data_IF_154216443595
#
_entry.id   IF_154216443595
#
_cell.length_a   1.000
_cell.length_b   1.000
_cell.length_c   1.000
_cell.angle_alpha   90.00
_cell.angle_beta   90.00
_cell.angle_gamma   90.00
#
_symmetry.space_group_name_H-M   'P 1'
#
loop_
_entity.id
_entity.type
_entity.pdbx_description
1 polymer ?
#
# COMPACT_ATOMS: atom_id res chain seq x y z
N UNK A 1 -16.64 -51.01 -27.60
CA UNK A 1 -15.53 -50.03 -27.34
C UNK A 1 -15.45 -48.54 -26.97
N UNK A 2 -16.90 -48.00 -26.65
CA UNK A 2 -17.41 -46.51 -26.68
C UNK A 2 -17.16 -46.44 -24.91
N UNK A 3 -17.35 -47.25 -24.15
CA UNK A 3 -17.03 -46.84 -22.44
C UNK A 3 -15.66 -46.49 -22.19
N UNK A 4 -14.76 -46.39 -22.49
CA UNK A 4 -13.63 -46.02 -22.49
C UNK A 4 -13.21 -44.62 -23.08
N UNK A 5 -13.64 -44.21 -24.13
CA UNK A 5 -13.65 -42.79 -24.69
C UNK A 5 -14.46 -41.73 -23.82
N UNK A 6 -15.67 -42.30 -23.29
CA UNK A 6 -16.28 -41.20 -22.04
C UNK A 6 -15.94 -40.79 -20.41
N UNK A 7 -14.93 -41.69 -20.69
CA UNK A 7 -14.36 -41.88 -18.85
C UNK A 7 -13.32 -40.64 -19.32
N UNK A 8 -12.32 -40.81 -20.13
CA UNK A 8 -11.27 -39.63 -20.62
C UNK A 8 -11.86 -38.06 -20.62
N UNK A 9 -12.52 -38.17 -21.20
CA UNK A 9 -13.52 -36.79 -21.78
C UNK A 9 -14.08 -36.19 -20.33
N UNK A 10 -14.27 -36.66 -19.83
CA UNK A 10 -14.85 -36.47 -17.94
C UNK A 10 -13.83 -35.89 -17.03
N UNK A 11 -12.50 -36.64 -17.48
CA UNK A 11 -11.43 -36.68 -16.38
C UNK A 11 -10.63 -35.44 -17.14
N UNK A 12 -10.51 -35.30 -18.07
CA UNK A 12 -9.73 -34.06 -18.65
C UNK A 12 -11.00 -32.56 -18.06
N UNK A 13 -12.17 -32.73 -18.40
CA UNK A 13 -12.87 -31.61 -18.25
C UNK A 13 -12.53 -31.31 -16.78
N UNK A 14 -12.63 -32.35 -15.68
CA UNK A 14 -12.54 -32.30 -14.44
C UNK A 14 -11.02 -31.58 -14.11
N UNK A 15 -10.12 -32.12 -14.82
CA UNK A 15 -8.73 -31.39 -14.27
C UNK A 15 -8.95 -29.95 -14.96
N UNK A 16 -9.33 -29.49 -16.06
CA UNK A 16 -9.45 -28.07 -16.78
C UNK A 16 -9.99 -27.31 -15.86
N UNK A 17 -10.70 -27.77 -14.72
CA UNK A 17 -11.65 -27.11 -13.84
C UNK A 17 -11.35 -26.37 -12.08
N UNK A 18 -9.64 -27.40 -12.19
CA UNK A 18 -8.82 -26.66 -11.00
C UNK A 18 -7.45 -26.31 -11.32
N UNK A 19 -7.15 -25.81 -12.78
CA UNK A 19 -6.17 -24.65 -12.94
C UNK A 19 -6.69 -22.98 -12.90
N UNK A 20 -8.16 -23.04 -12.72
CA UNK A 20 -8.99 -22.17 -12.65
C UNK A 20 -8.95 -21.62 -11.44
N UNK A 21 -9.12 -22.02 -10.09
CA UNK A 21 -9.41 -21.68 -8.81
C UNK A 21 -8.18 -20.96 -8.16
N UNK A 22 -7.00 -20.68 -8.71
CA UNK A 22 -6.22 -20.18 -8.61
C UNK A 22 -5.19 -18.77 -8.92
N UNK A 23 -6.03 -18.53 -10.07
CA UNK A 23 -5.65 -17.44 -11.41
C UNK A 23 -5.99 -16.21 -10.64
N UNK A 24 -7.41 -15.65 -10.31
CA UNK A 24 -7.52 -13.97 -10.26
C UNK A 24 -6.18 -13.43 -9.19
N UNK A 25 -6.94 -14.08 -7.81
CA UNK A 25 -5.69 -12.95 -7.02
C UNK A 25 -4.22 -13.36 -7.53
N UNK A 26 -3.75 -14.56 -7.77
CA UNK A 26 -2.04 -14.29 -8.12
C UNK A 26 -2.16 -13.46 -8.76
N UNK A 27 -2.80 -13.34 -10.38
CA UNK A 27 -2.24 -12.10 -11.55
C UNK A 27 -2.53 -10.64 -10.78
N UNK A 28 -3.45 -10.60 -9.85
CA UNK A 28 -4.09 -9.29 -9.17
C UNK A 28 -2.70 -8.80 -8.50
N UNK A 29 -2.06 -9.85 -7.30
CA UNK A 29 -1.07 -9.53 -6.93
C UNK A 29 0.19 -9.76 -7.29
N UNK A 30 0.37 -9.97 -8.72
CA UNK A 30 1.32 -9.50 -9.62
C UNK A 30 1.37 -8.43 -10.03
N UNK A 31 0.31 -7.74 -10.62
CA UNK A 31 -0.49 -6.47 -11.12
C UNK A 31 -0.02 -5.68 -10.12
N UNK A 32 -0.20 -6.05 -9.30
CA UNK A 32 0.20 -4.66 -7.77
C UNK A 32 1.73 -4.79 -7.65
N UNK A 33 2.09 -5.61 -7.82
CA UNK A 33 4.03 -5.80 -7.54
C UNK A 33 4.42 -4.84 -8.27
N UNK A 34 3.95 -5.34 -10.20
CA UNK A 34 4.25 -4.22 -11.40
C UNK A 34 4.26 -2.69 -10.80
N UNK A 35 3.02 -2.34 -10.35
CA UNK A 35 2.35 -1.16 -9.89
C UNK A 35 3.18 -0.64 -9.03
N UNK A 36 4.10 -0.88 -8.14
CA UNK A 36 4.42 -0.47 -6.83
C UNK A 36 5.45 -0.48 -7.80
N UNK A 37 6.28 -1.23 -8.25
CA UNK A 37 7.58 -1.09 -9.06
C UNK A 37 7.59 0.25 -9.90
N UNK A 38 6.90 0.39 -10.58
CA UNK A 38 6.43 1.45 -11.63
C UNK A 38 6.40 2.93 -10.59
N UNK A 39 5.15 2.93 -9.43
CA UNK A 39 5.22 4.18 -9.28
C UNK A 39 6.34 4.42 -8.17
N UNK A 40 7.28 3.28 -7.71
CA UNK A 40 8.61 3.84 -6.97
C UNK A 40 9.75 4.51 -8.15
N UNK A 41 9.35 4.13 -9.29
CA UNK A 41 10.47 4.66 -10.35
C UNK A 41 9.86 5.99 -11.09
N UNK A 42 8.73 6.38 -10.43
CA UNK A 42 7.90 7.66 -10.45
C UNK A 42 7.09 7.51 -12.44
N UNK A 43 6.96 6.40 -12.29
CA UNK A 43 5.88 5.99 -13.89
C UNK A 43 5.05 5.85 -13.16
N UNK A 44 3.94 7.14 -12.91
CA UNK A 44 2.84 7.27 -12.55
C UNK A 44 2.10 6.12 -13.15
N UNK A 45 1.98 7.02 -14.52
CA UNK A 45 0.94 6.29 -15.57
C UNK A 45 1.12 4.78 -15.93
N UNK A 46 2.41 4.53 -15.62
CA UNK A 46 2.07 3.16 -15.57
C UNK A 46 1.55 2.06 -14.39
N UNK A 47 1.94 2.68 -13.23
CA UNK A 47 1.28 2.29 -12.05
C UNK A 47 0.46 2.67 -12.26
N UNK A 48 -0.40 3.62 -12.67
CA UNK A 48 -2.25 3.46 -12.72
C UNK A 48 -2.84 2.32 -13.62
N UNK A 49 -1.89 1.99 -14.51
CA UNK A 49 -2.44 0.93 -15.24
C UNK A 49 -2.27 -0.13 -14.87
N UNK A 50 -1.44 -1.00 -14.13
CA UNK A 50 -1.18 -2.14 -13.38
C UNK A 50 -2.47 -1.99 -11.97
N UNK A 51 -2.76 -1.09 -11.33
CA UNK A 51 -3.37 -0.88 -10.65
C UNK A 51 -4.82 -1.23 -10.72
N UNK A 52 -5.01 -0.58 -12.30
CA UNK A 52 -6.29 -0.72 -12.49
C UNK A 52 -6.85 -2.19 -13.50
N UNK A 53 -5.97 -2.88 -13.52
CA UNK A 53 -5.66 -3.72 -14.18
C UNK A 53 -6.16 -5.42 -12.99
N UNK A 54 -5.12 -5.06 -12.19
CA UNK A 54 -5.49 -5.77 -10.54
C UNK A 54 -6.55 -5.68 -9.99
N UNK A 55 -7.04 -4.01 -9.91
CA UNK A 55 -9.02 -3.93 -9.13
C UNK A 55 -9.93 -4.45 -9.94
N UNK A 56 -10.13 -4.84 -11.59
CA UNK A 56 -10.38 -5.43 -12.15
C UNK A 56 -10.79 -6.66 -12.27
N UNK A 57 -9.31 -7.56 -12.25
CA UNK A 57 -9.10 -8.70 -11.91
C UNK A 57 -9.70 -9.00 -10.23
N UNK A 58 -8.91 -8.82 -8.90
CA UNK A 58 -9.48 -8.68 -8.22
C UNK A 58 -9.44 -7.64 -7.26
N UNK A 59 -10.41 -6.61 -6.68
CA UNK A 59 -10.58 -5.35 -5.91
C UNK A 59 -10.30 -5.88 -4.70
N UNK A 60 -10.82 -6.87 -3.90
CA UNK A 60 -10.71 -6.95 -2.96
C UNK A 60 -9.44 -7.81 -2.29
N UNK A 61 -8.27 -8.20 -3.31
CA UNK A 61 -6.89 -8.70 -2.86
C UNK A 61 -6.35 -7.86 -1.73
N UNK A 62 -5.80 -8.37 -1.00
CA UNK A 62 -4.74 -7.76 -0.08
C UNK A 62 -3.20 -8.11 -0.26
N UNK A 63 -2.47 -6.88 -0.62
CA UNK A 63 -1.11 -7.16 -0.88
C UNK A 63 -0.23 -6.97 0.20
N UNK A 64 1.15 -7.65 0.09
CA UNK A 64 1.67 -7.54 1.64
C UNK A 64 1.42 -8.42 3.16
N UNK A 65 2.66 -8.73 3.73
CA UNK A 65 2.14 -9.48 4.91
C UNK A 65 2.42 -8.59 6.17
N UNK A 66 3.21 -7.30 6.47
CA UNK A 66 3.04 -6.77 8.04
C UNK A 66 2.36 -5.70 7.55
N UNK A 67 2.92 -4.98 6.55
CA UNK A 67 1.99 -3.43 5.38
C UNK A 67 1.48 -4.21 4.78
N UNK A 68 -0.20 -4.62 4.91
CA UNK A 68 -1.44 -5.07 4.08
C UNK A 68 -2.32 -3.98 3.45
N UNK A 69 -2.32 -3.98 2.37
CA UNK A 69 -2.86 -2.66 1.69
C UNK A 69 -3.89 -3.21 0.55
N UNK A 70 -5.11 -2.88 0.38
CA UNK A 70 -5.92 -3.44 -0.91
C UNK A 70 -5.58 -2.86 -1.53
N UNK A 71 -5.52 -3.43 -2.79
CA UNK A 71 -5.98 -2.96 -4.64
C UNK A 71 -6.19 -1.69 -4.38
N UNK A 72 -7.88 -1.07 -3.87
CA UNK A 72 -8.16 -0.32 -4.08
C UNK A 72 -7.42 0.85 -3.60
N UNK A 73 -6.49 0.24 -2.44
CA UNK A 73 -5.65 1.67 -2.13
C UNK A 73 -5.00 1.94 -2.96
N UNK A 74 -3.93 1.10 -3.35
CA UNK A 74 -2.74 1.52 -4.44
C UNK A 74 -3.46 1.94 -5.91
N UNK A 75 -4.60 1.36 -6.22
CA UNK A 75 -5.17 2.20 -7.39
C UNK A 75 -5.96 3.73 -6.93
N UNK A 76 -6.50 4.05 -6.00
CA UNK A 76 -6.89 5.52 -5.49
C UNK A 76 -5.27 6.30 -5.32
N UNK A 77 -4.60 5.74 -4.88
CA UNK A 77 -3.39 6.34 -4.76
C UNK A 77 -2.70 6.82 -6.38
N UNK A 78 -2.52 5.89 -7.32
CA UNK A 78 -1.81 5.88 -8.59
C UNK A 78 -3.16 7.26 -8.93
N UNK A 79 -4.63 7.21 -8.89
CA UNK A 79 -5.21 8.07 -9.46
C UNK A 79 -4.65 9.38 -9.28
N UNK A 80 -4.22 9.58 -7.94
CA UNK A 80 -3.70 11.08 -6.97
C UNK A 80 -3.01 11.58 -7.68
N UNK A 81 -1.61 10.54 -7.74
CA UNK A 81 -0.33 10.91 -8.18
C UNK A 81 -0.44 11.15 -9.64
N UNK A 82 -1.61 11.30 -10.56
CA UNK A 82 -1.80 11.29 -12.02
C UNK A 82 -3.28 12.50 -11.85
N UNK A 83 -3.54 13.18 -11.07
CA UNK A 83 -4.24 14.56 -10.63
C UNK A 83 -5.90 13.91 -11.31
N UNK A 84 -6.00 12.65 -10.88
CA UNK A 84 -7.43 12.72 -10.74
C UNK A 84 -7.88 12.62 -9.79
N UNK A 85 -8.43 13.52 -9.07
CA UNK A 85 -8.72 13.86 -7.76
C UNK A 85 -10.04 13.01 -7.19
N UNK A 86 -11.10 13.48 -8.36
CA UNK A 86 -12.24 12.90 -8.08
C UNK A 86 -12.25 11.42 -8.29
N UNK A 87 -12.19 10.46 -9.17
CA UNK A 87 -11.91 8.95 -8.56
C UNK A 87 -10.89 9.05 -7.81
N UNK A 88 -9.65 9.57 -7.23
CA UNK A 88 -8.98 9.02 -6.18
C UNK A 88 -9.64 9.01 -5.20
N UNK A 89 -10.47 10.43 -4.51
CA UNK A 89 -11.55 10.49 -3.52
C UNK A 89 -12.44 9.16 -3.72
N UNK A 90 -13.13 8.68 -4.03
CA UNK A 90 -13.96 7.98 -4.55
C UNK A 90 -13.75 6.37 -4.41
N UNK A 91 -12.19 6.14 -5.04
CA UNK A 91 -11.29 4.58 -4.79
C UNK A 91 -11.17 4.44 -3.52
N UNK A 92 -10.47 5.82 -2.99
CA UNK A 92 -9.79 5.65 -1.39
C UNK A 92 -11.27 5.34 -0.57
N UNK A 93 -12.32 6.19 -0.69
CA UNK A 93 -13.11 5.51 0.43
C UNK A 93 -13.90 4.50 0.35
N UNK A 94 -13.80 3.49 -0.96
CA UNK A 94 -14.06 2.73 -0.90
C UNK A 94 -13.12 1.24 -0.83
N UNK A 95 -11.60 1.59 -0.96
CA UNK A 95 -10.92 1.25 -0.01
C UNK A 95 -10.66 1.08 1.42
N UNK A 96 -11.22 2.53 2.06
CA UNK A 96 -11.08 2.45 3.41
C UNK A 96 -12.78 1.97 4.02
N UNK A 97 -13.78 1.62 2.85
CA UNK A 97 -14.93 0.94 3.28
C UNK A 97 -14.48 -0.20 3.66
N UNK A 98 -13.75 -1.04 2.99
CA UNK A 98 -13.13 -2.25 3.04
C UNK A 98 -12.63 -2.79 3.51
N UNK A 99 -11.14 -2.14 4.23
CA UNK A 99 -10.21 -2.05 4.78
C UNK A 99 -9.64 -1.04 6.00
N UNK A 100 -10.46 -0.89 7.30
CA UNK A 100 -10.50 0.46 7.85
C UNK A 100 -9.00 0.73 8.52
N UNK A 101 -8.61 -0.34 8.37
CA UNK A 101 -6.59 -0.09 8.58
C UNK A 101 -6.21 -0.04 8.14
N UNK A 102 -6.14 0.30 6.78
CA UNK A 102 -5.09 1.15 5.64
C UNK A 102 -5.16 2.29 5.48
N UNK A 103 -3.73 2.77 6.27
CA UNK A 103 -3.68 4.05 6.95
C UNK A 103 -2.88 5.24 5.87
N UNK A 104 -1.91 4.47 4.25
CA UNK A 104 -2.24 5.09 3.25
C UNK A 104 -3.15 5.15 2.68
N UNK A 105 -4.38 4.51 2.24
CA UNK A 105 -5.54 5.22 1.97
C UNK A 105 -6.03 6.26 2.50
N UNK A 106 -6.06 6.06 4.01
CA UNK A 106 -6.58 7.17 4.55
C UNK A 106 -5.37 8.45 4.54
N UNK A 107 -4.29 8.10 4.41
CA UNK A 107 -3.41 9.53 4.17
C UNK A 107 -3.06 10.62 2.98
N UNK A 108 -4.37 9.29 2.00
CA UNK A 108 -4.38 9.94 0.56
C UNK A 108 -5.53 10.09 0.07
N UNK A 109 -6.47 9.81 0.77
CA UNK A 109 -7.60 10.37 1.36
C UNK A 109 -7.66 11.99 1.79
N UNK A 110 -6.64 12.31 2.89
CA UNK A 110 -7.03 13.51 3.39
C UNK A 110 -6.01 14.25 2.37
N UNK A 111 -5.04 13.91 1.48
CA UNK A 111 -4.35 14.74 0.62
C UNK A 111 -5.25 14.91 -0.57
N UNK A 112 -5.95 13.72 -0.81
CA UNK A 112 -7.26 14.28 -2.11
C UNK A 112 -8.34 15.28 -2.09
N UNK A 113 -8.61 15.25 -0.76
CA UNK A 113 -9.58 15.91 -0.32
C UNK A 113 -9.44 17.66 0.24
N UNK A 114 -8.12 17.44 0.30
CA UNK A 114 -7.09 18.83 0.73
C UNK A 114 -7.42 19.75 -0.79
N UNK A 115 -6.49 18.95 -1.60
CA UNK A 115 -6.38 19.34 -3.17
C UNK A 115 -7.20 19.83 -4.25
N UNK A 116 -8.75 18.97 -3.23
CA UNK A 116 -10.07 19.65 -3.84
C UNK A 116 -10.42 20.58 -3.30
N UNK A 117 -10.37 21.27 -2.63
CA UNK A 117 -10.28 22.46 -1.99
C UNK A 117 -10.87 22.32 -0.48
N UNK A 118 -11.26 21.03 -0.04
CA UNK A 118 -12.03 20.97 1.17
C UNK A 118 -11.04 20.87 2.42
N UNK A 119 -9.50 22.13 2.42
CA UNK A 119 -8.64 22.10 3.55
C UNK A 119 -9.06 21.28 5.33
N UNK A 120 -10.09 21.83 5.56
CA UNK A 120 -10.56 21.28 6.55
C UNK A 120 -10.90 20.08 6.99
N UNK A 121 -11.46 19.43 6.41
CA UNK A 121 -11.80 17.74 6.05
C UNK A 121 -10.45 17.09 5.58
N UNK A 122 -9.73 17.40 4.91
CA UNK A 122 -8.68 17.18 4.37
C UNK A 122 -7.31 17.13 5.05
N UNK A 123 -7.44 17.98 6.22
CA UNK A 123 -6.22 18.32 6.96
C UNK A 123 -6.74 17.36 8.11
N UNK A 124 -7.53 16.85 8.71
CA UNK A 124 -8.10 15.94 9.69
C UNK A 124 -8.05 14.77 9.42
N UNK A 125 -7.54 14.12 8.27
CA UNK A 125 -7.98 12.89 7.04
C UNK A 125 -5.85 12.96 7.55
N UNK A 126 -5.56 13.45 6.95
CA UNK A 126 -4.13 13.83 6.45
C UNK A 126 -3.54 13.57 8.61
N UNK A 127 -3.83 14.38 9.30
CA UNK A 127 -3.46 14.07 10.69
C UNK A 127 -3.81 13.02 11.25
N UNK A 128 -4.40 12.17 10.79
CA UNK A 128 -5.43 10.36 11.29
C UNK A 128 -4.22 9.56 10.86
N UNK A 129 -4.34 10.06 9.23
CA UNK A 129 -2.91 9.20 8.33
C UNK A 129 -2.13 9.05 9.18
N UNK A 130 -1.32 10.27 9.31
CA UNK A 130 0.20 10.26 10.08
C UNK A 130 -0.20 9.50 11.35
N UNK A 131 -0.58 10.17 12.08
CA UNK A 131 -1.19 9.34 13.72
C UNK A 131 -0.96 7.96 13.51
N UNK A 132 -1.67 7.38 12.51
CA UNK A 132 -2.03 5.32 12.41
C UNK A 132 -0.29 4.97 11.65
N UNK A 133 0.26 5.58 10.51
CA UNK A 133 1.52 5.11 10.56
C UNK A 133 2.03 5.52 11.45
N UNK A 134 2.87 6.14 12.42
CA UNK A 134 3.22 6.19 13.75
C UNK A 134 2.98 5.88 14.58
N UNK A 135 1.75 5.17 14.70
CA UNK A 135 1.18 4.50 15.60
C UNK A 135 1.41 2.78 15.02
N UNK A 136 1.62 2.51 13.91
CA UNK A 136 2.06 1.74 13.40
C UNK A 136 3.40 1.07 13.69
N UNK A 137 4.17 1.55 13.11
CA UNK A 137 5.69 2.23 13.16
C UNK A 137 6.14 1.26 14.93
N UNK A 138 5.66 2.49 15.54
CA UNK A 138 5.72 2.28 17.47
C UNK A 138 5.16 0.69 17.61
N UNK A 139 4.19 0.31 16.98
CA UNK A 139 3.55 -0.94 17.13
C UNK A 139 4.72 -2.10 16.49
N UNK A 140 5.40 -2.22 15.54
CA UNK A 140 6.30 -2.72 15.30
C UNK A 140 7.73 -2.76 15.84
N UNK A 141 8.00 -1.66 16.22
CA UNK A 141 9.68 -1.27 17.28
C UNK A 141 9.68 -1.50 18.11
N UNK A 142 8.60 -1.71 18.50
CA UNK A 142 8.30 -2.28 20.10
C UNK A 142 8.27 -3.75 20.39
N UNK A 143 6.76 -3.90 20.02
CA UNK A 143 6.23 -5.67 19.90
C UNK A 143 7.14 -6.65 19.09
N UNK A 144 8.09 -5.88 17.84
CA UNK A 144 8.66 -7.16 17.60
C UNK A 144 10.28 -6.95 17.95
N UNK A 145 10.72 -5.62 18.71
CA UNK A 145 12.06 -5.48 19.16
C UNK A 145 13.53 -6.45 18.96
N UNK A 146 12.92 -7.18 19.20
CA UNK A 146 14.04 -8.30 19.72
C UNK A 146 14.04 -9.38 18.15
N UNK A 147 13.28 -8.84 17.03
CA UNK A 147 13.36 -9.81 16.01
C UNK A 147 13.37 -8.35 14.36
N UNK A 148 12.33 -8.84 14.16
CA UNK A 148 12.01 -7.90 12.52
C UNK A 148 11.95 -6.80 12.74
N UNK A 149 11.29 -6.46 13.71
CA UNK A 149 10.74 -5.30 14.38
C UNK A 149 12.12 -3.78 14.34
N UNK A 150 13.04 -4.83 14.46
CA UNK A 150 14.86 -3.81 14.96
C UNK A 150 15.02 -2.83 13.71
N UNK A 151 14.76 -3.65 12.47
CA UNK A 151 14.90 -3.16 11.38
C UNK A 151 13.50 -2.00 10.76
N UNK A 152 13.01 -2.21 11.44
CA UNK A 152 11.60 -0.67 10.81
C UNK A 152 11.84 0.56 11.16
N UNK A 153 12.19 1.37 10.77
CA UNK A 153 12.37 2.70 10.53
C UNK A 153 13.26 3.24 11.43
N UNK A 154 14.64 2.21 11.76
CA UNK A 154 15.87 2.26 12.79
C UNK A 154 16.13 3.77 12.59
N UNK A 155 16.35 4.88 11.79
CA UNK A 155 16.82 5.82 11.60
C UNK A 155 15.83 7.33 11.99
N UNK A 156 14.85 6.49 12.16
CA UNK A 156 13.25 7.30 12.58
C UNK A 156 12.76 8.02 11.21
N UNK A 157 13.32 8.04 9.68
CA UNK A 157 12.81 8.37 8.96
C UNK A 157 11.36 8.85 8.33
N UNK A 158 10.91 8.45 8.72
CA UNK A 158 9.30 8.26 8.75
C UNK A 158 8.56 9.26 10.03
N UNK A 159 9.20 8.32 11.35
CA UNK A 159 8.47 8.57 12.44
C UNK A 159 8.63 10.37 12.72
N UNK A 160 10.16 11.25 12.76
CA UNK A 160 10.59 12.56 12.92
C UNK A 160 9.78 13.27 11.83
N UNK A 161 9.86 12.60 10.55
CA UNK A 161 8.55 14.41 9.84
C UNK A 161 7.58 13.80 10.36
N UNK A 162 6.87 12.95 10.56
CA UNK A 162 5.20 12.46 11.02
C UNK A 162 5.22 13.27 12.16
N UNK A 163 6.24 13.11 13.48
CA UNK A 163 6.05 14.51 14.27
C UNK A 163 6.09 15.95 14.30
N UNK A 164 6.95 15.99 13.43
CA UNK A 164 7.18 17.78 12.98
C UNK A 164 6.15 18.06 11.93
N UNK A 165 5.30 17.48 11.47
CA UNK A 165 3.92 17.63 10.83
C UNK A 165 2.80 18.01 11.72
N UNK A 166 2.90 17.00 12.77
CA UNK A 166 1.86 17.25 13.82
C UNK A 166 2.03 18.49 14.79
N UNK A 167 3.36 18.68 14.93
CA UNK A 167 3.77 20.24 15.35
C UNK A 167 2.76 21.05 15.20
N UNK A 168 3.49 21.20 13.50
CA UNK A 168 3.29 21.87 12.61
C UNK A 168 1.44 22.03 12.78
N UNK A 169 1.02 21.28 12.43
CA UNK A 169 -0.32 21.29 12.57
C UNK A 169 -1.46 21.74 13.63
N UNK A 170 -0.66 21.16 14.70
CA UNK A 170 -1.16 21.88 15.95
C UNK A 170 -0.73 22.68 16.55
N UNK A 171 -0.05 23.90 16.09
CA UNK A 171 0.26 25.19 16.19
C UNK A 171 -0.64 26.20 15.42
N UNK A 172 -1.21 25.49 14.21
CA UNK A 172 -1.80 26.30 13.00
C UNK A 172 -1.24 26.89 11.89
N UNK A 173 0.55 26.82 11.97
CA UNK A 173 1.26 27.59 11.57
C UNK A 173 1.82 26.83 10.53
N UNK A 174 1.31 26.73 9.07
CA UNK A 174 1.83 25.69 7.94
C UNK A 174 1.55 26.21 7.32
N UNK A 175 2.86 26.18 6.30
CA UNK A 175 2.02 25.81 4.62
C UNK A 175 1.97 24.58 3.80
N UNK A 176 0.49 24.78 3.55
CA UNK A 176 -0.34 23.73 2.37
C UNK A 176 0.79 22.93 1.36
N UNK A 177 1.97 23.57 0.76
CA UNK A 177 2.53 23.27 -0.25
C UNK A 177 3.19 22.19 0.47
N UNK A 178 3.77 22.46 1.49
CA UNK A 178 4.90 22.08 2.49
C UNK A 178 4.32 21.05 3.17
N UNK A 179 3.21 20.63 3.67
CA UNK A 179 2.25 19.81 4.45
C UNK A 179 2.01 18.51 3.02
N UNK A 180 1.64 18.83 2.25
CA UNK A 180 1.51 17.96 1.17
C UNK A 180 2.48 17.49 0.74
N UNK A 181 3.43 17.89 0.38
CA UNK A 181 4.73 17.36 -0.52
C UNK A 181 5.42 16.46 0.93
N UNK A 182 5.60 17.37 2.10
CA UNK A 182 6.18 16.15 3.40
C UNK A 182 5.16 14.80 3.70
N UNK A 183 4.16 14.72 3.33
CA UNK A 183 2.57 13.80 3.68
C UNK A 183 3.22 13.06 2.46
N UNK A 184 2.87 13.30 0.94
CA UNK A 184 3.51 12.59 -0.17
C UNK A 184 5.14 11.49 0.33
N UNK A 185 5.99 12.57 0.85
CA UNK A 185 7.18 11.74 1.14
C UNK A 185 7.02 11.01 2.39
N UNK A 186 5.97 11.09 3.38
CA UNK A 186 6.22 10.45 4.58
C UNK A 186 5.55 9.24 3.86
N UNK A 187 4.22 8.72 3.00
CA UNK A 187 4.12 7.55 2.49
C UNK A 187 4.94 6.99 1.29
N UNK A 188 5.80 7.40 0.86
CA UNK A 188 6.49 6.95 -0.31
C UNK A 188 7.28 5.99 0.85
N UNK A 189 7.90 6.47 1.78
CA UNK A 189 8.96 6.25 3.10
C UNK A 189 7.88 4.85 3.54
N UNK A 190 7.08 5.65 4.18
CA UNK A 190 6.62 4.20 4.79
C UNK A 190 5.61 2.54 3.78
N UNK A 191 5.76 3.06 2.48
CA UNK A 191 5.68 2.28 1.63
C UNK A 191 6.71 1.07 1.29
N UNK A 192 7.55 1.27 1.56
CA UNK A 192 9.18 1.08 1.22
C UNK A 192 9.47 0.26 2.45
N UNK A 193 8.87 1.02 3.63
CA UNK A 193 9.72 0.38 4.54
C UNK A 193 10.19 -1.19 4.57
N UNK A 194 8.44 -2.08 4.56
CA UNK A 194 8.60 -3.53 4.62
C UNK A 194 9.71 -4.15 3.61
N UNK A 195 10.39 -3.21 2.34
CA UNK A 195 11.03 -3.94 1.66
C UNK A 195 12.81 -3.30 2.43
N UNK A 196 12.19 -2.43 2.75
CA UNK A 196 13.99 -1.95 3.23
C UNK A 196 14.72 -2.61 4.40
N UNK A 197 13.34 -3.11 5.36
CA UNK A 197 13.24 -3.81 6.60
C UNK A 197 13.90 -5.28 6.45
N UNK A 198 13.22 -5.63 5.61
CA UNK A 198 13.52 -6.98 4.81
C UNK A 198 15.08 -7.52 4.26
N UNK A 199 15.84 -6.40 3.74
CA UNK A 199 17.11 -6.09 3.29
C UNK A 199 17.83 -6.17 4.34
N UNK A 200 17.63 -5.49 5.53
CA UNK A 200 18.68 -4.97 6.53
C UNK A 200 18.41 -6.36 7.38
N UNK A 201 17.35 -6.89 7.36
CA UNK A 201 17.59 -8.45 8.16
C UNK A 201 18.27 -9.40 7.52
N UNK A 202 17.77 -9.59 6.11
CA UNK A 202 18.74 -10.35 5.58
C UNK A 202 20.34 -10.60 5.51
N UNK A 203 20.98 -8.68 5.03
CA UNK A 203 22.32 -8.47 5.30
C UNK A 203 22.77 -8.99 6.56
N UNK A 204 22.00 -8.68 8.00
CA UNK A 204 22.11 -8.68 9.36
C UNK A 204 22.41 -10.57 9.33
N UNK A 205 21.95 -11.52 8.51
CA UNK A 205 21.59 -12.56 8.76
C UNK A 205 23.09 -13.44 8.04
N UNK A 206 23.27 -12.51 6.80
CA UNK A 206 24.78 -12.87 5.71
C UNK A 206 25.77 -12.80 7.00
N UNK A 207 25.89 -11.64 7.48
CA UNK A 207 26.82 -10.72 7.95
C UNK A 207 26.96 -12.51 9.41
N UNK A 208 26.25 -12.54 10.25
CA UNK A 208 26.15 -13.54 11.20
C UNK A 208 26.98 -14.85 10.85
N UNK A 209 26.20 -15.48 10.00
CA UNK A 209 26.83 -16.92 9.11
C UNK A 209 28.49 -16.36 8.37
N UNK A 210 28.62 -15.46 8.04
CA UNK A 210 30.13 -15.15 7.82
C UNK A 210 31.00 -15.42 9.21
N UNK A 211 30.60 -15.39 10.04
CA UNK A 211 31.53 -15.11 11.55
C UNK A 211 31.50 -16.81 12.24
#
# INVERSE_FOLDING_TARGET
>A
MNIALRGYSVALLLLAVFFSACGPSFQAGGDVAQGRQAMFRGDNQGALGYFQAAAQTDSNYIYGTELREGTLSYLGRAQYLNGQLAPARDTLQKALAQHKSDNLARLYLGLTVARQGDRQSGLREIENGMKRIRDFLNYMTTTFAMSFGQFWDPAQAIRKPIDTNLTMIARGNFDWSMLISNSETIAMNFEQEPDNARQQEEQQMEMNRSR
#
